data_IF_031462279022
#
_entry.id   IF_031462279022
#
_cell.length_a   1.000
_cell.length_b   1.000
_cell.length_c   1.000
_cell.angle_alpha   90.00
_cell.angle_beta   90.00
_cell.angle_gamma   90.00
#
_symmetry.space_group_name_H-M   'P 1'
#
loop_
_entity.id
_entity.type
_entity.pdbx_description
1 polymer ?
#
# COMPACT_ATOMS: atom_id res chain seq x y z
N UNK A 1 19.96 -0.11 11.12
CA UNK A 1 20.65 -0.15 10.30
C UNK A 1 20.42 -1.60 9.41
N UNK A 2 19.94 -1.51 8.25
CA UNK A 2 19.89 -2.80 7.47
C UNK A 2 20.85 -3.23 6.93
N UNK A 3 21.17 -4.61 7.17
CA UNK A 3 22.33 -5.23 6.74
C UNK A 3 22.06 -5.80 5.21
N UNK A 4 22.94 -5.33 4.36
CA UNK A 4 22.63 -5.52 2.43
C UNK A 4 24.20 -6.67 2.46
N UNK A 5 24.91 -7.39 3.38
CA UNK A 5 25.54 -8.27 3.35
C UNK A 5 25.35 -9.25 2.56
N UNK A 6 24.32 -10.06 2.59
CA UNK A 6 23.62 -11.55 2.49
C UNK A 6 22.76 -10.87 0.93
N UNK A 7 22.12 -10.37 0.70
CA UNK A 7 20.61 -9.70 -0.02
C UNK A 7 20.26 -8.30 0.42
N UNK A 8 19.74 -8.16 -0.17
CA UNK A 8 18.16 -7.02 0.01
C UNK A 8 16.76 -7.98 1.03
N UNK A 9 16.36 -7.23 1.43
CA UNK A 9 14.60 -8.46 1.79
C UNK A 9 13.77 -7.80 0.81
N UNK A 10 12.59 -8.84 0.34
CA UNK A 10 11.73 -8.57 -0.49
C UNK A 10 11.21 -7.19 0.31
N UNK A 11 10.77 -7.46 1.26
CA UNK A 11 9.84 -6.70 2.73
C UNK A 11 11.06 -6.68 3.62
N UNK A 12 10.77 -5.39 3.92
CA UNK A 12 11.85 -4.62 5.13
C UNK A 12 11.14 -4.96 6.67
N UNK A 13 9.85 -5.23 5.95
CA UNK A 13 9.27 -5.51 7.85
C UNK A 13 7.63 -4.80 7.35
N UNK A 14 7.49 -4.22 6.39
CA UNK A 14 6.00 -3.68 6.22
C UNK A 14 4.94 -4.78 6.49
N UNK A 15 4.70 -5.81 5.77
CA UNK A 15 3.97 -6.77 6.04
C UNK A 15 3.06 -7.93 7.06
N UNK A 16 4.05 -7.29 8.39
CA UNK A 16 3.45 -7.56 9.73
C UNK A 16 2.45 -6.08 10.36
N UNK A 17 2.41 -5.38 9.48
CA UNK A 17 1.55 -4.33 10.16
C UNK A 17 0.56 -3.70 9.43
N UNK A 18 0.11 -4.63 8.17
CA UNK A 18 -0.91 -4.69 7.27
C UNK A 18 -1.70 -5.79 8.06
N UNK A 19 -3.09 -5.53 7.33
CA UNK A 19 -4.10 -6.65 7.74
C UNK A 19 -5.26 -6.83 6.05
N UNK A 20 -5.41 -7.49 5.72
CA UNK A 20 -5.94 -7.80 4.11
C UNK A 20 -7.41 -6.91 4.33
N UNK A 21 -7.32 -5.90 2.96
CA UNK A 21 -7.97 -4.81 2.96
C UNK A 21 -9.65 -5.64 2.68
N UNK A 22 -9.62 -6.53 1.53
CA UNK A 22 -11.01 -6.80 0.96
C UNK A 22 -11.75 -7.49 1.94
N UNK A 23 -11.43 -8.91 3.01
CA UNK A 23 -11.76 -9.19 3.89
C UNK A 23 -12.64 -8.33 5.10
N UNK A 24 -11.70 -7.58 5.30
CA UNK A 24 -12.22 -6.73 6.15
C UNK A 24 -13.06 -5.45 5.83
N UNK A 25 -13.60 -5.26 4.84
CA UNK A 25 -14.22 -4.23 3.90
C UNK A 25 -15.41 -5.31 4.21
N UNK A 26 -15.32 -6.23 3.63
CA UNK A 26 -16.41 -7.78 3.29
C UNK A 26 -17.01 -7.96 5.16
N UNK A 27 -16.40 -8.17 5.77
CA UNK A 27 -16.55 -8.18 7.54
C UNK A 27 -17.79 -7.03 7.73
N UNK A 28 -17.03 -5.66 7.48
CA UNK A 28 -17.62 -4.26 7.71
C UNK A 28 -19.44 -4.62 6.83
N UNK A 29 -19.76 -4.91 5.51
CA UNK A 29 -20.87 -4.58 4.97
C UNK A 29 -21.91 -5.94 5.12
N UNK A 30 -21.36 -6.88 5.54
CA UNK A 30 -21.83 -8.45 6.05
C UNK A 30 -22.39 -7.88 7.72
N UNK A 31 -21.60 -7.15 8.41
CA UNK A 31 -22.15 -7.06 9.80
C UNK A 31 -23.45 -5.66 9.19
N UNK A 32 -23.25 -4.89 8.29
CA UNK A 32 -24.06 -3.85 8.37
C UNK A 32 -25.42 -4.32 7.25
N UNK A 33 -25.46 -5.23 6.91
CA UNK A 33 -26.82 -6.34 5.98
C UNK A 33 -27.30 -6.70 6.74
N UNK A 34 -26.77 -7.38 8.57
CA UNK A 34 -27.56 -7.61 9.26
C UNK A 34 -28.65 -7.10 10.04
N UNK A 35 -28.40 -5.67 10.23
CA UNK A 35 -29.50 -4.72 10.65
C UNK A 35 -30.41 -4.42 9.65
N UNK A 36 -31.77 -4.96 9.91
CA UNK A 36 -32.84 -4.46 9.68
C UNK A 36 -32.99 -2.65 9.21
N UNK A 37 -33.00 -1.88 10.50
CA UNK A 37 -33.34 -0.69 10.64
C UNK A 37 -32.50 -0.02 9.92
N UNK A 38 -32.60 1.01 9.50
CA UNK A 38 -31.79 2.39 9.04
C UNK A 38 -30.92 2.93 10.10
N UNK A 39 -31.79 3.01 11.43
CA UNK A 39 -31.08 4.43 12.15
C UNK A 39 -29.96 2.90 12.89
N UNK A 40 -30.04 1.71 13.14
CA UNK A 40 -28.75 1.06 13.80
C UNK A 40 -27.65 0.89 12.37
N UNK A 41 -28.26 0.69 11.15
CA UNK A 41 -27.26 0.92 9.78
C UNK A 41 -26.19 1.96 10.26
N UNK A 42 -26.89 2.86 10.57
CA UNK A 42 -26.38 3.89 10.64
C UNK A 42 -25.27 4.32 11.76
N UNK A 43 -25.44 3.95 12.98
CA UNK A 43 -25.04 4.00 13.96
C UNK A 43 -23.74 3.08 14.11
N UNK A 44 -23.68 1.83 13.17
CA UNK A 44 -22.62 0.98 13.19
C UNK A 44 -21.69 0.83 12.19
N UNK A 45 -22.29 2.10 11.25
CA UNK A 45 -21.34 2.84 10.03
C UNK A 45 -20.40 3.95 10.69
N UNK A 46 -21.26 4.65 11.61
CA UNK A 46 -19.82 5.42 12.40
C UNK A 46 -19.00 4.41 13.25
N UNK A 47 -19.34 3.45 14.07
CA UNK A 47 -18.71 2.98 14.37
C UNK A 47 -17.32 2.15 13.50
N UNK A 48 -17.80 1.71 12.62
CA UNK A 48 -17.23 1.24 11.53
C UNK A 48 -15.62 1.97 10.56
N UNK A 49 -16.58 3.31 10.36
CA UNK A 49 -15.46 4.40 10.00
C UNK A 49 -14.25 4.53 10.28
N UNK A 50 -14.41 5.00 11.71
CA UNK A 50 -12.82 5.41 11.57
C UNK A 50 -11.46 4.23 11.51
N UNK A 51 -12.50 2.84 11.78
CA UNK A 51 -11.50 1.43 11.33
C UNK A 51 -11.43 1.55 9.71
N UNK A 52 -12.48 2.09 8.84
CA UNK A 52 -12.43 1.86 7.40
C UNK A 52 -11.13 2.66 7.06
N UNK A 53 -11.34 4.05 7.54
CA UNK A 53 -10.13 5.02 7.48
C UNK A 53 -8.94 4.81 7.54
N UNK A 54 -8.74 4.01 9.09
CA UNK A 54 -7.35 3.46 9.48
C UNK A 54 -7.03 2.49 8.95
N UNK A 55 -7.50 1.43 7.84
CA UNK A 55 -6.93 0.63 7.19
C UNK A 55 -7.13 0.92 5.72
N UNK A 56 -7.45 1.79 5.34
CA UNK A 56 -7.15 2.90 3.74
C UNK A 56 -5.74 3.55 4.08
N UNK A 57 -5.85 4.54 5.14
CA UNK A 57 -4.41 5.03 5.28
C UNK A 57 -3.37 4.02 5.77
N UNK A 58 -3.28 3.18 6.13
CA UNK A 58 -2.07 1.86 6.29
C UNK A 58 -2.01 1.41 5.10
N UNK A 59 -2.84 0.87 4.31
CA UNK A 59 -2.60 0.23 2.66
C UNK A 59 -1.94 1.06 2.48
N UNK A 60 -2.54 2.58 1.52
CA UNK A 60 -1.86 3.77 0.85
C UNK A 60 -0.51 3.72 1.60
N UNK A 61 -0.01 3.66 2.88
CA UNK A 61 1.29 3.73 3.41
C UNK A 61 2.14 2.79 3.53
N UNK A 62 1.72 1.19 3.33
CA UNK A 62 2.24 0.02 2.62
C UNK A 62 2.68 0.20 1.46
N UNK A 63 1.80 0.78 0.52
CA UNK A 63 2.02 1.13 -1.11
C UNK A 63 2.87 1.82 -1.19
N UNK A 64 3.13 3.15 -1.12
CA UNK A 64 4.05 4.07 -0.65
C UNK A 64 5.35 3.36 -0.41
N UNK A 65 5.31 2.85 1.05
CA UNK A 65 6.29 1.77 1.62
C UNK A 65 7.40 0.96 0.52
N UNK A 66 5.93 0.06 -0.19
CA UNK A 66 6.88 -0.59 -1.55
C UNK A 66 7.48 0.08 -2.08
N UNK A 67 7.15 1.19 -2.64
CA UNK A 67 7.88 1.96 -4.06
C UNK A 67 8.99 2.67 -2.88
N UNK A 68 9.23 3.24 -2.46
CA UNK A 68 10.21 3.75 -1.85
C UNK A 68 10.92 2.63 -1.02
N UNK A 69 11.30 1.19 -0.71
CA UNK A 69 11.80 0.35 -0.68
C UNK A 69 12.48 -0.29 -1.90
N UNK A 70 11.60 -0.47 -2.81
CA UNK A 70 12.10 -0.75 -4.27
C UNK A 70 13.22 0.30 -4.84
N UNK A 71 12.86 1.30 -4.84
CA UNK A 71 13.90 2.83 -4.81
C UNK A 71 14.87 3.06 -3.99
N UNK A 72 15.06 2.49 -2.90
CA UNK A 72 16.01 2.65 -2.34
C UNK A 72 17.45 1.16 -2.51
N UNK A 73 16.22 -0.05 -2.68
CA UNK A 73 17.09 -1.02 -2.99
C UNK A 73 17.73 -1.50 -4.51
N UNK A 74 16.98 -0.76 -5.37
CA UNK A 74 17.25 -0.66 -6.62
C UNK A 74 19.06 -0.35 -7.18
N UNK A 75 19.55 0.77 -6.11
CA UNK A 75 20.89 1.33 -6.35
C UNK A 75 22.12 0.15 -6.07
N UNK A 76 21.81 -1.16 -5.33
CA UNK A 76 22.61 -2.57 -5.26
C UNK A 76 22.38 -2.76 -5.93
N UNK A 77 23.82 -3.26 -7.38
CA UNK A 77 23.70 -3.65 -8.28
C UNK A 77 23.79 -5.28 -8.47
N UNK A 78 22.92 -5.91 -9.32
CA UNK A 78 22.47 -7.42 -9.00
C UNK A 78 22.82 -7.93 -7.54
N UNK A 79 21.70 -7.47 -6.64
CA UNK A 79 22.16 -7.91 -5.09
C UNK A 79 21.07 -8.80 -5.33
N UNK A 80 21.32 -10.17 -4.23
CA UNK A 80 19.80 -11.31 -4.60
C UNK A 80 18.59 -10.45 -3.59
N UNK A 81 17.50 -11.01 -3.69
CA UNK A 81 16.04 -10.20 -3.17
C UNK A 81 15.95 -11.66 -2.82
N UNK A 82 16.05 -11.32 -0.73
CA UNK A 82 15.49 -12.58 -0.10
C UNK A 82 14.60 -12.49 0.28
N UNK A 83 14.09 -13.67 0.20
CA UNK A 83 12.22 -13.80 1.02
C UNK A 83 11.39 -13.32 0.35
N UNK A 84 11.04 -12.95 -1.24
CA UNK A 84 10.52 -12.36 -2.32
C UNK A 84 9.49 -13.73 -1.95
N UNK A 85 7.94 -13.68 -1.44
CA UNK A 85 7.12 -14.28 -1.57
C UNK A 85 6.25 -14.68 -2.77
N UNK A 86 6.61 -13.59 -3.18
CA UNK A 86 5.95 -13.86 -4.95
C UNK A 86 6.27 -14.53 -5.91
N UNK A 87 8.24 -15.22 -5.63
CA UNK A 87 8.59 -15.75 -6.57
C UNK A 87 8.09 -16.93 -7.08
N UNK A 88 8.59 -17.19 -8.62
CA UNK A 88 8.30 -18.60 -8.95
C UNK A 88 6.49 -18.57 -9.20
N UNK A 89 5.58 -17.62 -8.77
CA UNK A 89 4.17 -17.89 -9.10
C UNK A 89 3.91 -17.44 -10.13
N UNK A 90 2.65 -18.05 -10.68
CA UNK A 90 1.68 -17.51 -11.95
C UNK A 90 1.45 -15.88 -11.97
N UNK A 91 1.76 -15.31 -13.30
CA UNK A 91 1.34 -13.90 -13.08
C UNK A 91 0.06 -14.33 -13.70
N UNK A 92 -0.98 -13.48 -13.10
CA UNK A 92 -2.28 -12.68 -14.26
C UNK A 92 -2.15 -10.96 -14.02
N UNK A 93 -2.35 -10.45 -14.73
CA UNK A 93 -2.68 -9.08 -14.72
C UNK A 93 -3.65 -8.69 -13.72
N UNK A 94 -5.13 -9.40 -13.55
CA UNK A 94 -6.38 -9.10 -13.20
C UNK A 94 -6.01 -9.59 -11.91
N UNK A 95 -5.35 -10.60 -11.04
CA UNK A 95 -5.02 -10.90 -10.18
C UNK A 95 -4.36 -9.98 -9.17
N UNK A 96 -2.86 -9.65 -10.38
CA UNK A 96 -2.09 -8.76 -9.50
C UNK A 96 -2.48 -7.47 -9.17
N UNK A 97 -3.63 -6.65 -10.19
CA UNK A 97 -3.87 -5.34 -9.73
C UNK A 97 -5.11 -5.61 -9.13
N UNK A 98 -6.05 -7.07 -8.72
CA UNK A 98 -7.23 -6.77 -7.78
C UNK A 98 -7.15 -5.85 -6.56
N UNK A 99 -6.13 -6.19 -6.02
CA UNK A 99 -6.71 -5.57 -4.51
C UNK A 99 -6.35 -3.93 -4.54
N UNK A 100 -5.50 -3.42 -5.77
CA UNK A 100 -5.29 -2.02 -5.66
C UNK A 100 -6.18 -1.17 -6.58
N UNK A 101 -6.94 -2.40 -7.49
CA UNK A 101 -8.59 -1.95 -8.28
C UNK A 101 -9.53 -1.83 -7.51
N UNK A 102 -9.63 -2.84 -6.51
CA UNK A 102 -10.74 -3.17 -5.55
C UNK A 102 -10.68 -1.64 -4.37
N UNK A 103 -9.49 -1.63 -3.97
CA UNK A 103 -9.43 -0.14 -3.12
C UNK A 103 -10.02 1.22 -3.88
N UNK A 104 -9.49 1.08 -4.70
CA UNK A 104 -9.57 2.11 -6.22
C UNK A 104 -11.48 2.48 -6.22
N UNK A 105 -11.88 1.85 -7.01
CA UNK A 105 -13.29 1.05 -6.50
C UNK A 105 -13.94 1.48 -5.25
N UNK A 106 -13.42 1.05 -4.09
CA UNK A 106 -14.03 1.11 -2.76
C UNK A 106 -13.85 2.32 -2.18
N UNK A 107 -13.09 3.14 -3.25
CA UNK A 107 -13.40 4.95 -2.08
C UNK A 107 -14.07 5.32 -2.70
N UNK A 108 -14.91 5.44 -3.93
CA UNK A 108 -15.88 5.57 -4.53
C UNK A 108 -17.21 5.71 -4.32
N UNK A 109 -17.39 4.59 -3.77
CA UNK A 109 -18.48 3.54 -2.38
C UNK A 109 -18.46 4.41 -1.66
N UNK A 110 -17.28 3.92 -0.73
CA UNK A 110 -16.87 4.97 0.73
C UNK A 110 -17.44 6.66 0.61
N UNK A 111 -17.25 6.93 -0.47
CA UNK A 111 -17.84 8.89 -0.81
C UNK A 111 -19.06 8.55 -0.82
N UNK A 112 -20.11 7.53 -1.27
CA UNK A 112 -21.68 7.58 -1.32
C UNK A 112 -21.78 7.04 -0.05
N UNK A 113 -21.61 6.20 0.87
CA UNK A 113 -21.54 5.80 1.73
C UNK A 113 -21.52 6.34 3.39
N UNK A 114 -20.51 7.03 3.22
CA UNK A 114 -20.62 8.50 4.21
C UNK A 114 -21.48 9.37 3.80
N UNK A 115 -21.81 9.70 2.37
CA UNK A 115 -22.95 10.72 2.64
C UNK A 115 -24.24 9.61 2.92
N UNK A 116 -24.47 9.15 3.03
CA UNK A 116 -25.78 7.95 3.25
C UNK A 116 -25.56 8.43 4.27
N UNK A 117 -24.65 7.56 5.12
CA UNK A 117 -24.85 7.22 6.58
C UNK A 117 -24.77 8.17 7.32
N UNK A 118 -23.57 9.36 7.42
CA UNK A 118 -23.65 10.23 7.78
C UNK A 118 -23.95 11.56 7.58
N UNK A 119 -24.46 11.99 6.48
CA UNK A 119 -24.33 13.17 6.08
C UNK A 119 -23.42 14.13 5.55
N UNK A 120 -22.62 13.75 6.05
CA UNK A 120 -20.90 14.36 5.64
C UNK A 120 -20.52 13.77 4.48
N UNK A 121 -19.27 15.08 3.61
CA UNK A 121 -19.17 14.55 2.66
C UNK A 121 -17.78 14.05 2.63
N UNK A 122 -17.21 13.02 2.02
CA UNK A 122 -15.44 12.39 1.90
C UNK A 122 -15.12 12.53 0.84
N UNK A 123 -13.66 13.06 1.01
CA UNK A 123 -12.84 13.28 -0.25
C UNK A 123 -11.30 12.73 0.06
N UNK A 124 -11.37 11.53 -0.19
CA UNK A 124 -9.47 11.41 -0.44
C UNK A 124 -8.33 12.61 -1.24
N UNK A 125 -7.20 12.67 -0.47
CA UNK A 125 -5.97 13.94 -1.13
C UNK A 125 -5.67 12.95 -2.36
N UNK A 126 -5.36 14.33 -3.23
CA UNK A 126 -4.60 13.93 -4.59
C UNK A 126 -3.41 13.30 -4.46
N UNK A 127 -2.66 13.49 -3.29
CA UNK A 127 -0.95 12.31 -2.71
C UNK A 127 -1.57 11.10 -3.02
N UNK A 128 -2.73 10.79 -1.86
CA UNK A 128 -3.49 9.46 -1.20
C UNK A 128 -4.17 8.89 -2.95
N UNK A 129 -4.57 9.49 -4.03
CA UNK A 129 -5.06 9.10 -5.12
C UNK A 129 -3.21 8.59 -6.31
N UNK A 130 -2.39 9.33 -5.73
CA UNK A 130 -0.90 9.26 -6.91
C UNK A 130 -0.56 8.26 -6.45
N UNK A 131 -0.29 7.85 -5.40
CA UNK A 131 0.06 6.70 -4.61
C UNK A 131 -0.55 5.24 -5.58
N UNK A 132 -2.05 5.22 -5.38
CA UNK A 132 -2.32 4.03 -5.69
C UNK A 132 -1.97 3.96 -7.50
N UNK A 133 -2.69 4.91 -8.11
CA UNK A 133 -1.98 4.76 -9.36
C UNK A 133 -0.71 4.86 -9.76
N UNK A 134 0.68 5.18 -8.81
CA UNK A 134 1.33 4.78 -8.79
C UNK A 134 2.11 3.24 -8.77
N UNK A 135 1.62 2.51 -7.37
CA UNK A 135 1.64 1.75 -6.92
C UNK A 135 0.84 0.22 -8.05
N UNK A 136 -0.27 0.74 -8.51
CA UNK A 136 -0.77 -0.18 -9.42
C UNK A 136 0.14 -0.16 -11.00
N UNK A 137 0.36 0.82 -11.36
CA UNK A 137 1.61 0.62 -12.52
C UNK A 137 3.12 0.24 -12.14
N UNK A 138 3.58 0.31 -10.59
CA UNK A 138 4.55 -0.08 -10.46
C UNK A 138 4.50 -1.99 -10.22
N UNK A 139 3.47 -2.69 -9.88
CA UNK A 139 2.86 -3.99 -9.69
C UNK A 139 2.88 -4.55 -11.31
N UNK A 140 2.37 -3.71 -12.00
CA UNK A 140 1.93 -4.25 -13.27
C UNK A 140 3.24 -4.32 -14.22
N UNK A 141 4.14 -3.38 -13.78
CA UNK A 141 5.66 -3.23 -14.60
C UNK A 141 6.73 -4.28 -14.03
N UNK A 142 6.35 -4.50 -12.89
CA UNK A 142 6.79 -5.96 -12.13
C UNK A 142 6.89 -7.35 -12.51
N UNK A 143 5.32 -7.49 -13.09
CA UNK A 143 4.32 -8.59 -13.56
C UNK A 143 4.24 -9.25 -11.58
N UNK A 144 4.00 -8.42 -11.23
CA UNK A 144 3.90 -8.67 -9.76
C UNK A 144 5.07 -9.40 -8.85
N UNK A 145 5.91 -8.85 -9.62
CA UNK A 145 7.33 -9.57 -8.35
C UNK A 145 8.17 -10.62 -9.07
N UNK A 146 6.92 -11.81 -9.40
CA UNK A 146 7.11 -13.18 -9.74
C UNK A 146 8.13 -13.68 -10.55
N UNK A 147 8.77 -13.00 -11.29
CA UNK A 147 10.35 -12.87 -11.84
C UNK A 147 11.36 -11.89 -11.17
N UNK A 148 10.88 -11.64 -10.04
CA UNK A 148 12.20 -10.89 -9.28
C UNK A 148 13.01 -11.51 -8.35
N UNK A 149 14.32 -11.63 -8.52
CA UNK A 149 15.25 -12.38 -7.90
C UNK A 149 16.43 -11.69 -7.95
N UNK A 150 16.99 -10.90 -8.28
CA UNK A 150 18.13 -9.65 -7.83
C UNK A 150 17.75 -8.51 -8.34
N UNK A 151 17.90 -7.17 -7.53
CA UNK A 151 17.63 -6.05 -7.11
C UNK A 151 17.80 -5.41 -9.08
N UNK A 152 18.01 -6.23 -9.90
CA UNK A 152 18.14 -5.79 -11.56
C UNK A 152 16.72 -6.10 -12.61
N UNK A 153 16.16 -7.14 -11.53
CA UNK A 153 15.19 -7.60 -12.17
C UNK A 153 13.76 -6.21 -11.74
N UNK A 154 13.99 -5.64 -10.86
CA UNK A 154 12.92 -5.13 -10.37
C UNK A 154 13.37 -3.41 -11.93
N UNK A 155 11.63 -3.73 -11.85
CA UNK A 155 11.37 -2.72 -12.78
C UNK A 155 10.93 -0.98 -11.95
N UNK A 156 11.70 -0.06 -12.36
CA UNK A 156 11.19 1.38 -11.22
C UNK A 156 10.82 2.16 -12.68
N UNK A 157 9.29 2.16 -12.84
CA UNK A 157 8.62 3.52 -13.62
C UNK A 157 8.64 4.33 -14.05
N UNK A 158 8.90 4.83 -15.45
CA UNK A 158 9.60 6.42 -15.86
C UNK A 158 8.60 7.14 -15.21
N UNK A 159 7.73 7.49 -14.90
CA UNK A 159 6.98 8.34 -13.70
C UNK A 159 7.66 8.46 -12.57
N UNK A 160 8.07 7.65 -12.21
CA UNK A 160 9.15 8.22 -10.87
C UNK A 160 10.26 9.14 -10.91
N UNK A 161 10.31 10.11 -9.71
CA UNK A 161 11.83 11.04 -9.25
C UNK A 161 12.70 9.79 -9.06
N UNK A 162 13.90 9.90 -9.88
CA UNK A 162 15.10 9.46 -9.04
C UNK A 162 15.34 9.87 -7.49
N UNK A 163 15.47 9.27 -7.00
CA UNK A 163 16.10 9.61 -5.30
C UNK A 163 17.49 9.79 -5.26
N UNK A 164 17.99 11.21 -4.91
CA UNK A 164 19.54 11.41 -4.34
C UNK A 164 19.75 10.34 -3.24
N UNK A 165 21.00 10.44 -3.11
CA UNK A 165 21.60 9.74 -1.88
C UNK A 165 21.22 9.94 -0.77
N UNK A 166 21.12 10.84 -0.64
CA UNK A 166 20.81 12.28 0.79
C UNK A 166 19.21 11.30 0.70
N UNK A 167 18.62 11.43 -0.36
CA UNK A 167 16.99 11.05 -0.08
C UNK A 167 17.26 9.77 0.06
N UNK A 168 17.63 8.82 -0.09
CA UNK A 168 17.55 7.23 -0.29
C UNK A 168 18.21 6.91 1.48
N UNK A 169 19.02 8.05 2.05
CA UNK A 169 18.96 7.49 3.68
C UNK A 169 18.25 8.15 4.11
N UNK A 170 17.60 8.74 3.95
CA UNK A 170 16.22 9.68 4.55
C UNK A 170 15.28 8.88 4.67
N UNK A 171 14.36 8.20 3.63
CA UNK A 171 13.55 7.11 3.24
C UNK A 171 13.88 5.50 3.72
N UNK A 172 15.56 5.23 4.24
CA UNK A 172 15.80 4.34 5.01
C UNK A 172 15.81 4.22 6.16
N UNK A 173 15.98 5.42 6.89
CA UNK A 173 15.89 5.90 8.09
C UNK A 173 14.69 5.83 8.82
N UNK A 174 13.63 6.36 7.79
CA UNK A 174 12.22 6.52 7.97
C UNK A 174 11.52 4.89 7.58
N UNK A 175 12.03 4.20 7.24
CA UNK A 175 11.38 2.86 6.85
C UNK A 175 11.53 2.02 8.01
N UNK A 176 13.06 2.17 8.94
CA UNK A 176 13.28 2.09 10.10
C UNK A 176 12.72 2.26 10.92
N UNK A 177 12.32 3.39 11.01
CA UNK A 177 11.36 3.91 12.22
C UNK A 177 9.80 3.60 12.07
N UNK A 178 8.75 3.19 11.19
CA UNK A 178 8.08 3.18 10.85
C UNK A 178 7.67 1.33 10.92
N UNK A 179 8.61 0.56 11.06
CA UNK A 179 8.74 -0.85 11.00
C UNK A 179 8.68 -1.01 12.57
N UNK A 180 9.56 -0.19 13.25
CA UNK A 180 9.35 -0.44 14.53
C UNK A 180 8.00 0.35 15.46
N UNK A 181 7.70 1.50 14.42
CA UNK A 181 6.18 1.67 15.01
C UNK A 181 4.89 1.15 14.90
N UNK A 182 5.25 0.77 13.85
CA UNK A 182 3.77 -0.13 12.67
C UNK A 182 2.89 0.85 12.09
N UNK A 183 3.32 2.60 12.07
CA UNK A 183 2.62 3.42 11.75
C UNK A 183 3.31 4.26 10.37
N UNK A 184 2.15 2.52 9.37
CA UNK A 184 3.46 3.05 7.65
C UNK A 184 2.91 4.57 7.06
N UNK A 185 1.44 4.80 7.39
CA UNK A 185 1.24 6.46 7.32
C UNK A 185 2.22 7.47 7.38
N UNK A 186 3.12 7.55 8.57
CA UNK A 186 4.18 8.35 8.75
C UNK A 186 5.46 8.36 6.95
N UNK A 187 5.14 7.46 6.33
CA UNK A 187 5.90 7.05 5.16
C UNK A 187 5.33 8.47 4.40
N UNK A 188 4.14 8.49 4.28
CA UNK A 188 3.32 9.91 3.39
C UNK A 188 3.98 11.12 3.02
N UNK A 189 5.12 11.79 3.92
CA UNK A 189 5.87 13.11 3.72
C UNK A 189 6.78 12.62 2.73
N UNK A 190 7.25 11.88 2.50
CA UNK A 190 8.42 10.95 1.48
C UNK A 190 7.70 10.71 0.22
N UNK A 191 6.24 11.14 -0.04
CA UNK A 191 5.57 10.60 -1.40
C UNK A 191 6.39 11.77 -2.40
N UNK A 192 6.17 12.83 -1.90
CA UNK A 192 6.72 13.79 -3.34
C UNK A 192 8.41 13.64 -3.07
N UNK A 193 9.21 12.36 -2.60
CA UNK A 193 10.48 12.68 -2.64
C UNK A 193 10.41 11.40 -4.36
N UNK A 194 9.39 10.60 -4.44
CA UNK A 194 9.31 9.32 -5.20
C UNK A 194 8.18 10.06 -6.77
N UNK A 195 7.02 10.19 -6.12
CA UNK A 195 5.83 10.51 -7.21
C UNK A 195 5.90 11.76 -7.60
#
# INVERSE_FOLDING_TARGET
>A
MTDFTDGVQFDPGFIQHISAFTPNIEYVYNTLGRYKNFAQKKQQFKMFYPKILSLLENYLGFYLGCILWAMCIKKFDNKEILNNICYGGEYTEDETLSEVDFITNYIEQLKKDVKYYTGQNFSIDTASTNILDAYRVFLKENKGFVEAKTTNDIVIPKSFKALSEKDSQEVLKKIEEVIESGRLKDLYPLAEKVL
#
